data_IF_938602671461
#
_entry.id   IF_938602671461
#
_cell.length_a   1.000
_cell.length_b   1.000
_cell.length_c   1.000
_cell.angle_alpha   90.00
_cell.angle_beta   90.00
_cell.angle_gamma   90.00
#
_symmetry.space_group_name_H-M   'P 1'
#
loop_
_entity.id
_entity.type
_entity.pdbx_description
1 polymer ?
#
# COMPACT_ATOMS: atom_id res chain seq x y z
N UNK A 1 -16.81 4.56 -10.04
CA UNK A 1 -16.45 5.19 -8.52
C UNK A 1 -15.45 3.54 -8.29
N UNK A 2 -13.95 3.57 -8.33
CA UNK A 2 -13.40 2.65 -8.25
C UNK A 2 -13.03 2.64 -6.81
N UNK A 3 -13.66 1.44 -6.10
CA UNK A 3 -13.41 0.71 -4.82
C UNK A 3 -12.11 -0.02 -4.87
N UNK A 4 -11.51 0.23 -3.55
CA UNK A 4 -10.14 -0.59 -3.14
C UNK A 4 -9.89 -1.96 -3.58
N UNK A 5 -11.49 -2.73 -2.92
CA UNK A 5 -11.98 -3.99 -3.35
C UNK A 5 -12.23 -4.44 -4.43
N UNK A 6 -12.43 -3.60 -5.64
CA UNK A 6 -12.52 -3.79 -7.24
C UNK A 6 -11.77 -3.79 -7.60
N UNK A 7 -10.21 -3.37 -6.85
CA UNK A 7 -9.25 -3.16 -7.51
C UNK A 7 -8.45 -4.44 -7.05
N UNK A 8 -8.67 -5.15 -5.54
CA UNK A 8 -8.26 -6.10 -5.31
C UNK A 8 -8.07 -7.32 -5.99
N UNK A 9 -9.87 -7.33 -5.90
CA UNK A 9 -10.25 -8.69 -6.85
C UNK A 9 -9.90 -8.83 -8.33
N UNK A 10 -8.75 -8.12 -8.83
CA UNK A 10 -8.05 -8.60 -9.93
C UNK A 10 -7.07 -9.40 -10.10
N UNK A 11 -6.59 -9.40 -8.76
CA UNK A 11 -4.91 -10.09 -8.16
C UNK A 11 -6.17 -11.56 -7.85
N UNK A 12 -5.13 -13.07 -8.01
CA UNK A 12 -6.14 -14.32 -8.28
C UNK A 12 -5.39 -14.41 -6.75
N UNK A 13 -6.05 -14.35 -6.06
CA UNK A 13 -5.70 -14.75 -4.29
C UNK A 13 -7.20 -15.18 -3.91
N UNK A 14 -7.03 -16.22 -2.58
CA UNK A 14 -7.96 -16.66 -1.40
C UNK A 14 -8.45 -15.96 -0.97
N UNK A 15 -7.62 -14.86 -0.41
CA UNK A 15 -8.08 -14.07 0.80
C UNK A 15 -7.26 -12.55 0.22
N UNK A 16 -7.99 -11.35 0.62
CA UNK A 16 -7.80 -9.96 0.35
C UNK A 16 -5.90 -9.51 0.30
N UNK A 17 -5.74 -10.42 2.07
CA UNK A 17 -4.04 -10.22 2.22
C UNK A 17 -3.48 -10.91 0.80
N UNK A 18 -3.48 -11.98 0.07
CA UNK A 18 -2.87 -12.31 -0.68
C UNK A 18 -3.50 -11.43 -1.89
N UNK A 19 -4.04 -11.36 -2.45
CA UNK A 19 -4.64 -10.01 -3.65
C UNK A 19 -3.77 -8.85 -3.67
N UNK A 20 -3.50 -8.59 -2.47
CA UNK A 20 -2.45 -7.08 -1.68
C UNK A 20 -1.33 -7.11 -2.00
N UNK A 21 -0.64 -8.31 -1.81
CA UNK A 21 0.55 -8.83 -2.00
C UNK A 21 1.09 -9.51 -3.15
N UNK A 22 0.16 -10.33 -4.03
CA UNK A 22 0.18 -10.42 -5.67
C UNK A 22 -0.08 -9.44 -6.25
N UNK A 23 -0.87 -8.14 -5.73
CA UNK A 23 -0.75 -6.83 -6.20
C UNK A 23 0.56 -6.18 -6.99
N UNK A 24 1.78 -6.48 -5.66
CA UNK A 24 2.63 -6.14 -5.27
C UNK A 24 2.38 -4.47 -4.34
N UNK A 25 1.05 -4.58 -4.05
CA UNK A 25 0.87 -3.20 -3.48
C UNK A 25 2.02 -2.89 -2.02
N UNK A 26 2.31 -3.91 -1.42
CA UNK A 26 3.42 -4.27 -0.34
C UNK A 26 4.69 -3.52 -0.29
N UNK A 27 5.03 -3.26 -1.68
CA UNK A 27 6.69 -2.63 -1.88
C UNK A 27 6.38 -1.96 -2.70
N UNK A 28 4.97 -1.42 -3.67
CA UNK A 28 4.77 0.00 -4.14
C UNK A 28 4.73 1.09 -3.36
N UNK A 29 4.82 1.01 -2.18
CA UNK A 29 4.77 1.87 -0.92
C UNK A 29 3.52 2.92 -1.77
N UNK A 30 4.43 4.32 -1.74
CA UNK A 30 3.02 5.34 -2.47
C UNK A 30 2.44 4.96 -3.82
N UNK A 31 3.34 4.13 -4.22
CA UNK A 31 2.77 4.04 -6.11
C UNK A 31 1.21 2.90 -6.30
N UNK A 32 1.56 2.29 -5.01
CA UNK A 32 0.09 1.43 -5.13
C UNK A 32 -1.21 1.92 -5.78
N UNK A 33 -1.69 0.75 -5.48
CA UNK A 33 -3.49 1.40 -6.75
C UNK A 33 -3.39 1.30 -7.78
N UNK A 34 -4.89 1.46 -8.64
CA UNK A 34 -4.46 2.05 -10.40
C UNK A 34 -3.86 3.38 -10.34
N UNK A 35 -3.16 2.69 -12.08
CA UNK A 35 -2.82 4.34 -12.02
C UNK A 35 -3.91 5.33 -12.68
N UNK A 36 -3.25 6.73 -12.61
CA UNK A 36 -4.55 7.51 -13.05
C UNK A 36 -5.64 8.31 -12.27
N UNK A 37 -5.67 7.88 -11.21
CA UNK A 37 -6.41 8.44 -10.04
C UNK A 37 -5.92 9.73 -10.00
N UNK A 38 -7.43 10.55 -9.62
CA UNK A 38 -7.26 11.68 -9.46
C UNK A 38 -7.09 12.25 -7.69
N UNK A 39 -6.44 12.87 -7.40
CA UNK A 39 -6.29 13.15 -5.83
C UNK A 39 -7.38 12.65 -4.95
N UNK A 40 -8.52 13.14 -5.01
CA UNK A 40 -9.83 12.53 -4.45
C UNK A 40 -10.28 11.10 -4.42
N UNK A 41 -10.15 10.49 -5.91
CA UNK A 41 -10.07 9.16 -5.93
C UNK A 41 -9.03 8.57 -5.19
N UNK A 42 -7.92 8.97 -5.07
CA UNK A 42 -6.83 8.52 -3.99
C UNK A 42 -6.91 8.58 -2.96
N UNK A 43 -7.61 9.71 -2.47
CA UNK A 43 -8.17 9.63 -0.93
C UNK A 43 -9.06 8.92 -0.52
N UNK A 44 -10.26 8.70 -1.50
CA UNK A 44 -10.88 7.70 -1.15
C UNK A 44 -10.68 6.10 -0.88
N UNK A 45 -10.06 6.04 -2.27
CA UNK A 45 -9.78 4.64 -2.13
C UNK A 45 -8.08 4.13 -1.01
N UNK A 46 -7.61 5.19 -0.32
CA UNK A 46 -7.02 5.09 0.65
C UNK A 46 -7.53 4.77 1.83
N UNK A 47 -8.62 5.70 2.13
CA UNK A 47 -9.83 5.85 3.37
C UNK A 47 -10.44 4.44 3.42
N UNK A 48 -10.80 3.76 2.09
CA UNK A 48 -11.76 2.32 2.02
C UNK A 48 -10.16 1.15 2.54
N UNK A 49 -8.75 1.37 1.97
CA UNK A 49 -8.35 0.74 2.57
C UNK A 49 -7.44 0.55 4.13
N UNK A 50 -7.95 2.06 4.64
CA UNK A 50 -7.92 2.04 6.04
C UNK A 50 -8.49 1.35 6.91
N UNK A 51 -10.14 1.21 6.35
CA UNK A 51 -11.04 0.01 6.85
C UNK A 51 -10.60 -1.02 6.82
N UNK A 52 -10.17 -1.74 5.65
CA UNK A 52 -10.03 -2.62 5.51
C UNK A 52 -8.44 -3.32 6.70
N UNK A 53 -7.53 -2.51 7.25
CA UNK A 53 -6.77 -2.64 7.72
C UNK A 53 -7.19 -2.81 9.39
N UNK A 54 -7.99 -2.02 9.73
CA UNK A 54 -8.73 -1.72 10.96
C UNK A 54 -9.79 -3.27 11.02
N UNK A 55 -10.64 -3.91 10.20
CA UNK A 55 -10.72 -4.82 10.05
C UNK A 55 -10.09 -6.19 9.99
N UNK A 56 -8.95 -5.71 9.96
CA UNK A 56 -7.68 -7.07 9.80
C UNK A 56 -7.92 -7.97 8.82
N UNK A 57 -8.74 -7.26 7.51
CA UNK A 57 -8.64 -8.47 6.26
C UNK A 57 -7.24 -7.97 5.41
N UNK A 58 -6.34 -7.24 5.66
CA UNK A 58 -5.59 -6.84 5.13
C UNK A 58 -4.19 -6.56 6.20
N UNK A 59 -3.26 -7.19 6.59
CA UNK A 59 -2.02 -7.07 6.89
C UNK A 59 -0.72 -6.23 6.34
N UNK A 60 -0.64 -4.84 6.34
CA UNK A 60 0.19 -4.52 5.89
C UNK A 60 2.00 -4.89 6.70
N UNK A 61 2.76 -4.67 5.63
CA UNK A 61 4.11 -4.81 6.10
C UNK A 61 4.78 -3.86 6.73
N UNK A 62 5.69 -3.30 7.39
CA UNK A 62 6.43 -1.73 8.02
C UNK A 62 7.16 -1.70 7.15
N UNK A 63 7.24 -2.00 6.08
CA UNK A 63 7.85 -1.71 4.45
C UNK A 63 7.42 -0.60 4.18
N UNK A 64 5.71 -1.05 4.12
CA UNK A 64 4.91 0.08 3.28
C UNK A 64 4.55 0.93 4.23
N UNK A 65 4.66 1.06 5.65
CA UNK A 65 4.51 1.96 6.33
C UNK A 65 5.12 3.01 6.16
N UNK A 66 6.45 2.74 6.56
CA UNK A 66 7.55 3.66 6.45
C UNK A 66 7.27 4.23 4.49
N UNK A 67 6.97 3.99 3.73
CA UNK A 67 7.06 4.19 2.09
C UNK A 67 5.98 5.12 2.40
N UNK A 68 4.94 4.81 2.77
CA UNK A 68 3.58 5.94 2.75
C UNK A 68 3.60 6.69 3.36
N UNK A 69 4.29 7.41 4.67
CA UNK A 69 4.73 7.98 5.29
C UNK A 69 3.84 8.31 6.73
N UNK A 70 4.46 7.45 7.61
CA UNK A 70 4.41 7.32 8.88
C UNK A 70 5.10 7.71 9.26
N UNK A 71 6.41 7.71 8.51
CA UNK A 71 7.95 8.47 9.41
C UNK A 71 8.63 9.18 7.89
N UNK A 72 8.20 9.89 7.87
CA UNK A 72 8.75 11.09 7.03
C UNK A 72 10.39 11.73 7.43
N UNK A 73 11.38 10.50 7.99
CA UNK A 73 12.10 11.23 8.91
C UNK A 73 13.98 10.10 8.93
N UNK A 74 13.34 8.83 7.88
CA UNK A 74 14.92 8.41 7.65
C UNK A 74 15.20 8.71 6.52
N UNK A 75 15.61 9.20 6.20
CA UNK A 75 16.74 9.30 4.58
C UNK A 75 18.04 8.21 4.93
N UNK A 76 17.78 6.86 4.27
CA UNK A 76 19.11 6.18 4.09
C UNK A 76 19.82 7.00 3.92
N UNK A 77 20.87 6.89 5.58
CA UNK A 77 22.27 7.33 5.35
C UNK A 77 22.97 5.98 4.70
N UNK A 78 24.03 6.78 3.57
CA UNK A 78 24.52 5.96 2.85
C UNK A 78 25.64 5.17 4.21
N UNK A 79 25.94 3.48 3.91
CA UNK A 79 26.50 3.30 4.25
C UNK A 79 27.82 3.84 4.65
N UNK A 80 28.53 3.62 5.75
CA UNK A 80 30.14 4.38 5.90
C UNK A 80 31.07 3.12 5.27
N UNK A 81 31.70 3.11 4.14
CA UNK A 81 32.67 2.14 3.84
C UNK A 81 33.89 2.54 4.94
N UNK A 82 33.93 1.28 5.65
CA UNK A 82 34.87 1.06 6.33
C UNK A 82 36.78 1.36 5.34
N UNK A 83 37.74 2.27 5.76
CA UNK A 83 38.91 2.82 4.95
C UNK A 83 40.11 1.72 5.57
#
# INVERSE_FOLDING_TARGET
MARVLDWLSQFPGDSWQEHWLLGGSDTAGKQWGPPGLTQSQRCRLTAGLSTLIVRRAVRRSYAWLCGSRLLGGLRRLPAAQPG
#
